data_IF_154706092707
#
_entry.id   IF_154706092707
#
_cell.length_a   1.000
_cell.length_b   1.000
_cell.length_c   1.000
_cell.angle_alpha   90.00
_cell.angle_beta   90.00
_cell.angle_gamma   90.00
#
_symmetry.space_group_name_H-M   'P 1'
#
loop_
_entity.id
_entity.type
_entity.pdbx_description
1 polymer ?
#
# COMPACT_ATOMS: atom_id res chain seq x y z
N UNK A 1 -13.81 4.57 1.82
CA UNK A 1 -12.80 5.12 2.72
C UNK A 1 -13.09 7.02 2.47
N UNK A 2 -11.73 7.28 1.90
CA UNK A 2 -11.92 8.96 0.95
C UNK A 2 -13.57 9.72 1.24
N UNK A 3 -13.99 8.49 0.01
CA UNK A 3 -15.70 9.72 -0.05
C UNK A 3 -16.62 9.26 1.36
N UNK A 4 -16.53 8.20 2.08
CA UNK A 4 -17.19 8.02 3.48
C UNK A 4 -16.29 9.16 4.35
N UNK A 5 -15.21 9.54 4.58
CA UNK A 5 -15.18 10.97 5.01
C UNK A 5 -14.86 12.11 4.54
N UNK A 6 -15.96 12.37 3.58
CA UNK A 6 -16.72 13.26 3.45
C UNK A 6 -16.28 14.13 1.96
N UNK A 7 -15.28 13.20 1.55
CA UNK A 7 -14.67 14.12 0.28
C UNK A 7 -15.31 13.50 -1.35
N UNK A 8 -15.76 14.84 -2.12
CA UNK A 8 -16.16 14.32 -3.45
C UNK A 8 -15.30 13.44 -4.16
N UNK A 9 -16.13 12.67 -4.65
CA UNK A 9 -15.70 11.38 -5.87
C UNK A 9 -14.48 12.02 -6.36
N UNK A 10 -14.26 12.84 -7.20
CA UNK A 10 -13.61 13.61 -8.20
C UNK A 10 -12.27 13.58 -7.18
N UNK A 11 -12.31 14.44 -6.34
CA UNK A 11 -11.31 14.50 -5.59
C UNK A 11 -10.78 13.73 -4.42
N UNK A 12 -11.46 12.54 -4.02
CA UNK A 12 -11.31 11.31 -3.30
C UNK A 12 -9.84 10.40 -4.75
N UNK A 13 -10.69 10.44 -5.57
CA UNK A 13 -9.95 9.61 -7.22
C UNK A 13 -8.55 10.51 -6.72
N UNK A 14 -9.22 12.07 -7.36
CA UNK A 14 -7.22 12.17 -7.86
C UNK A 14 -6.50 12.39 -6.63
N UNK A 15 -6.53 12.36 -5.13
CA UNK A 15 -5.77 12.71 -4.24
C UNK A 15 -5.15 11.01 -4.05
N UNK A 16 -6.11 10.23 -3.84
CA UNK A 16 -5.58 8.74 -3.59
C UNK A 16 -4.46 8.23 -5.19
N UNK A 17 -4.70 8.78 -5.96
CA UNK A 17 -3.91 8.70 -7.32
C UNK A 17 -2.67 9.17 -7.16
N UNK A 18 -2.77 10.34 -6.83
CA UNK A 18 -1.13 11.08 -6.79
C UNK A 18 -0.34 11.12 -5.38
N UNK A 19 -1.24 10.44 -4.22
CA UNK A 19 -0.53 9.96 -2.99
C UNK A 19 -0.29 8.51 -3.47
N UNK A 20 -0.87 7.75 -4.16
CA UNK A 20 0.08 6.57 -4.61
C UNK A 20 0.99 6.68 -5.46
N UNK A 21 1.30 7.42 -6.38
CA UNK A 21 1.86 7.65 -7.23
C UNK A 21 3.38 8.95 -6.43
N UNK A 22 3.08 9.96 -5.61
CA UNK A 22 3.88 10.48 -5.16
C UNK A 22 4.94 9.40 -4.34
N UNK A 23 4.38 8.30 -3.18
CA UNK A 23 5.07 8.24 -2.54
C UNK A 23 6.00 6.45 -3.05
N UNK A 24 5.29 6.32 -4.33
CA UNK A 24 6.44 5.51 -4.80
C UNK A 24 7.64 5.80 -5.82
N UNK A 25 7.31 7.14 -6.39
CA UNK A 25 8.16 7.89 -6.82
C UNK A 25 9.32 8.60 -5.54
N UNK A 26 8.89 8.83 -4.40
CA UNK A 26 9.76 9.10 -3.58
C UNK A 26 10.58 7.79 -3.58
N UNK A 27 10.29 6.82 -3.53
CA UNK A 27 10.07 5.57 -2.75
C UNK A 27 11.70 5.13 -3.99
N UNK A 28 11.30 5.22 -5.30
CA UNK A 28 12.31 4.94 -6.42
C UNK A 28 13.55 5.63 -6.58
N UNK A 29 13.24 7.43 -6.14
CA UNK A 29 14.21 8.11 -6.88
C UNK A 29 15.26 8.53 -5.42
N UNK A 30 14.72 7.41 -4.45
CA UNK A 30 15.75 8.01 -2.89
C UNK A 30 16.82 6.95 -3.05
N UNK A 31 17.73 7.28 -2.50
CA UNK A 31 18.91 6.47 -2.11
C UNK A 31 18.78 5.80 -0.63
N UNK A 32 17.59 6.68 0.11
CA UNK A 32 17.67 6.32 1.67
C UNK A 32 16.61 4.96 1.45
N UNK A 33 16.49 4.19 2.57
CA UNK A 33 15.27 3.15 2.80
C UNK A 33 14.23 3.99 3.22
N UNK A 34 13.07 3.23 2.75
CA UNK A 34 12.09 3.41 2.61
C UNK A 34 11.39 3.52 4.02
N UNK A 35 12.02 3.16 5.04
CA UNK A 35 11.44 3.34 6.64
C UNK A 35 11.73 4.56 7.05
N UNK A 36 13.18 5.16 6.58
CA UNK A 36 13.45 6.59 6.58
C UNK A 36 12.53 7.45 5.97
N UNK A 37 12.43 7.47 4.90
CA UNK A 37 10.93 8.15 4.10
C UNK A 37 9.80 8.14 4.72
N UNK A 38 10.13 7.12 5.19
CA UNK A 38 8.24 6.90 6.39
C UNK A 38 8.15 8.22 7.44
N UNK A 39 9.19 7.14 8.33
CA UNK A 39 9.70 8.89 9.46
C UNK A 39 9.55 9.40 9.19
N UNK A 40 10.50 10.22 8.44
CA UNK A 40 10.40 12.14 8.17
C UNK A 40 9.08 12.42 7.83
N UNK A 41 7.66 11.61 7.14
CA UNK A 41 6.66 12.08 6.95
C UNK A 41 5.16 11.86 8.10
N UNK A 42 6.31 10.90 9.40
CA UNK A 42 5.46 10.25 10.84
C UNK A 42 6.24 11.66 12.24
N UNK A 43 5.41 12.79 12.27
CA UNK A 43 5.48 13.38 13.17
C UNK A 43 4.81 13.07 14.57
N UNK A 44 5.97 12.71 15.79
CA UNK A 44 4.99 12.30 16.82
C UNK A 44 3.65 12.95 17.40
N UNK A 45 2.88 11.74 17.34
CA UNK A 45 1.35 12.28 18.13
C UNK A 45 0.68 12.76 16.75
N UNK A 46 1.23 12.38 15.46
CA UNK A 46 0.62 13.25 14.33
C UNK A 46 -0.46 12.24 14.20
N UNK A 47 -1.32 13.22 13.05
CA UNK A 47 -1.97 11.84 12.18
C UNK A 47 -1.59 10.76 11.14
N UNK A 48 -0.59 10.69 10.70
CA UNK A 48 0.37 10.07 10.01
C UNK A 48 0.78 8.99 10.74
N UNK A 49 1.18 9.12 11.95
CA UNK A 49 1.13 7.95 13.21
C UNK A 49 0.20 7.19 13.51
N UNK A 50 -0.69 7.80 13.73
CA UNK A 50 -2.34 7.47 13.93
C UNK A 50 -3.10 6.57 13.14
N UNK A 51 -2.70 6.76 11.42
CA UNK A 51 -3.10 5.95 10.56
C UNK A 51 -2.18 4.88 10.47
N UNK A 52 -0.80 5.09 10.41
CA UNK A 52 0.33 3.60 10.55
C UNK A 52 -0.16 2.83 12.11
N UNK A 53 -0.69 2.98 12.37
CA UNK A 53 -0.86 2.38 14.31
C UNK A 53 -1.99 1.43 13.71
N UNK A 54 -3.03 2.29 13.03
CA UNK A 54 -4.43 1.45 12.57
C UNK A 54 -4.17 0.31 12.08
N UNK A 55 -3.04 0.52 10.93
CA UNK A 55 -2.52 -0.57 9.88
C UNK A 55 -1.96 -1.31 10.70
N UNK A 56 -1.21 -1.26 11.46
CA UNK A 56 -0.13 -2.35 12.22
C UNK A 56 -1.54 -3.34 13.34
N UNK A 57 -2.45 -2.49 14.20
CA UNK A 57 -3.36 -3.42 14.74
C UNK A 57 -3.82 -4.39 13.86
N UNK A 58 -4.21 -3.80 12.11
CA UNK A 58 -5.44 -4.19 11.29
C UNK A 58 -4.02 -5.82 10.38
N UNK A 59 -2.90 -6.07 11.36
CA UNK A 59 -2.58 -6.80 10.46
C UNK A 59 -1.50 -6.82 9.42
N UNK A 60 -0.92 -5.65 8.94
CA UNK A 60 -1.20 -5.19 7.20
C UNK A 60 -0.08 -6.38 6.30
N UNK A 61 0.79 -6.15 7.39
CA UNK A 61 2.11 -7.53 6.83
C UNK A 61 1.44 -9.07 6.74
N UNK A 62 1.02 -9.55 7.70
CA UNK A 62 0.57 -10.64 7.52
C UNK A 62 -0.79 -10.62 6.43
N UNK A 63 -1.61 -10.15 5.97
CA UNK A 63 -2.39 -9.32 5.00
C UNK A 63 -1.70 -9.86 3.44
N UNK A 64 -0.93 -8.40 3.62
CA UNK A 64 -0.38 -8.72 2.21
C UNK A 64 0.81 -9.95 1.79
N UNK A 65 1.33 -10.80 3.41
CA UNK A 65 1.78 -12.17 3.06
C UNK A 65 1.13 -12.74 2.41
N UNK A 66 -0.49 -12.95 2.69
CA UNK A 66 -1.64 -13.77 2.61
C UNK A 66 -1.79 -13.90 0.78
N UNK A 67 -1.83 -12.29 0.47
CA UNK A 67 -2.31 -11.84 -0.78
C UNK A 67 -1.08 -12.10 -1.24
N UNK A 68 0.13 -12.10 -1.69
CA UNK A 68 1.32 -11.95 -2.20
C UNK A 68 1.39 -13.94 -2.66
N UNK A 69 1.03 -14.98 -1.58
CA UNK A 69 0.87 -15.94 -1.53
C UNK A 69 -0.13 -16.53 -2.69
N UNK A 70 -1.37 -16.22 -2.23
CA UNK A 70 -2.68 -16.57 -3.03
C UNK A 70 -2.42 -15.62 -4.50
N UNK A 71 -1.74 -14.62 -4.94
CA UNK A 71 -1.31 -14.82 -6.22
C UNK A 71 -0.54 -15.62 -6.75
N UNK A 72 0.69 -15.97 -6.10
CA UNK A 72 1.80 -16.51 -6.67
C UNK A 72 1.19 -18.36 -6.52
N UNK A 73 0.33 -18.69 -6.31
CA UNK A 73 0.02 -20.23 -6.16
C UNK A 73 -1.21 -19.81 -7.31
N UNK A 74 -2.04 -19.01 -7.50
CA UNK A 74 -2.85 -19.20 -8.71
C UNK A 74 -1.97 -18.98 -10.14
N UNK A 75 -0.75 -18.25 -10.10
CA UNK A 75 0.23 -18.22 -11.12
C UNK A 75 0.89 -19.37 -11.46
N UNK A 76 0.84 -20.03 -10.02
CA UNK A 76 1.49 -21.34 -10.54
C UNK A 76 0.50 -21.79 -11.23
N UNK A 77 -0.81 -22.39 -10.81
CA UNK A 77 -1.64 -23.03 -11.10
C UNK A 77 -1.76 -22.93 -12.69
N UNK A 78 -2.08 -21.62 -13.01
CA UNK A 78 -2.20 -21.44 -14.28
C UNK A 78 -0.71 -21.58 -15.68
N UNK A 79 -0.08 -22.06 -14.92
CA UNK A 79 1.50 -22.38 -15.55
C UNK A 79 1.58 -23.46 -16.05
N UNK A 80 0.90 -24.53 -15.02
CA UNK A 80 0.84 -25.61 -15.39
C UNK A 80 -0.50 -26.48 -16.30
N UNK A 81 -1.70 -25.52 -16.56
CA UNK A 81 -2.84 -25.64 -16.74
C UNK A 81 -1.65 -25.13 -18.40
N UNK A 82 -1.45 -24.50 -18.70
CA UNK A 82 -1.14 -24.28 -19.88
C UNK A 82 -0.42 -25.01 -20.71
N UNK A 83 0.99 -25.60 -19.40
CA UNK A 83 1.67 -27.06 -19.89
C UNK A 83 0.93 -28.06 -20.43
N UNK A 84 0.00 -28.83 -20.13
CA UNK A 84 -0.85 -29.72 -20.40
C UNK A 84 -1.90 -29.57 -21.43
N UNK A 85 -1.83 -28.31 -22.16
CA UNK A 85 -2.66 -28.07 -23.44
C UNK A 85 -1.80 -28.06 -24.46
#
# INVERSE_FOLDING_TARGET
AAIEQGLPAQSARLLTLQTALGAARMAIESSEPIATLRERVTSPGGTTEQGLLALEEGDIDALLGKVLKAARDRSQALAKLLDET
#
